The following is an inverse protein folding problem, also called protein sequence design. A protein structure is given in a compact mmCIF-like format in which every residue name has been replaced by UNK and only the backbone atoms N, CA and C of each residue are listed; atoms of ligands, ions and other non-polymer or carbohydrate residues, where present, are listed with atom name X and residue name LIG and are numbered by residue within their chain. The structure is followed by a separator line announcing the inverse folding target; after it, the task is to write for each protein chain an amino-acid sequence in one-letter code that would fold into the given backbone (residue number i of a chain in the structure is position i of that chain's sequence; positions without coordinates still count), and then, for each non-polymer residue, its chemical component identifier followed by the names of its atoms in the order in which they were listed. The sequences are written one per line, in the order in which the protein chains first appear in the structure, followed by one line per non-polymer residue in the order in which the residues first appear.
data_IF_278525159583
#
_entry.id   IF_278525159583
#
_cell.length_a   1.000
_cell.length_b   1.000
_cell.length_c   1.000
_cell.angle_alpha   90.00
_cell.angle_beta   90.00
_cell.angle_gamma   90.00
#
_symmetry.space_group_name_H-M   'P 1'
#
loop_
_entity.id
_entity.type
_entity.pdbx_description
1 polymer ?
#
# COMPACT_ATOMS: atom_id res chain seq x y z
N UNK A 1 18.34 -11.88 35.57
CA UNK A 1 17.63 -11.19 34.20
C UNK A 1 15.92 -11.61 34.69
N UNK A 2 15.17 -12.72 34.48
CA UNK A 2 13.87 -12.81 34.43
C UNK A 2 13.07 -11.74 35.31
N UNK A 3 13.28 -11.32 36.50
CA UNK A 3 12.56 -10.11 37.02
C UNK A 3 12.81 -8.81 36.14
N UNK A 4 14.31 -8.42 35.82
CA UNK A 4 13.91 -7.06 35.08
C UNK A 4 12.92 -7.61 33.70
N UNK A 5 13.19 -8.82 32.81
CA UNK A 5 12.08 -8.58 31.74
C UNK A 5 11.24 -9.01 32.17
N UNK A 6 10.42 -9.21 33.54
CA UNK A 6 8.80 -8.78 33.67
C UNK A 6 8.46 -7.70 34.13
N UNK A 7 9.00 -6.96 34.45
CA UNK A 7 8.86 -5.34 34.87
C UNK A 7 8.99 -4.64 33.80
N UNK A 8 9.77 -5.05 32.19
CA UNK A 8 9.73 -4.49 31.33
C UNK A 8 8.58 -5.22 30.02
N UNK A 9 8.08 -5.90 30.77
CA UNK A 9 6.38 -6.58 30.03
C UNK A 9 5.78 -5.92 30.52
N UNK A 10 5.26 -5.39 31.95
CA UNK A 10 4.84 -4.68 32.60
C UNK A 10 4.67 -3.28 32.16
N UNK A 11 5.72 -2.57 31.90
CA UNK A 11 5.59 -1.33 31.21
C UNK A 11 5.00 -1.44 29.80
N UNK A 12 5.34 -2.12 28.69
CA UNK A 12 5.06 -2.43 27.68
C UNK A 12 3.57 -2.83 27.78
N UNK A 13 3.09 -3.24 28.55
CA UNK A 13 1.73 -3.67 28.73
C UNK A 13 0.68 -2.49 29.37
N UNK A 14 1.45 -1.71 30.08
CA UNK A 14 0.71 -0.25 30.54
C UNK A 14 0.69 1.01 30.55
N UNK A 15 1.82 1.02 28.44
CA UNK A 15 1.62 2.46 28.19
C UNK A 15 0.89 2.93 27.54
N UNK A 16 0.87 3.93 27.89
CA UNK A 16 -0.69 4.75 27.37
C UNK A 16 -0.08 5.86 26.44
N UNK A 17 0.98 6.04 26.19
CA UNK A 17 1.85 6.34 24.79
C UNK A 17 2.68 5.64 23.91
N UNK A 18 3.64 6.32 23.08
CA UNK A 18 4.61 5.74 22.78
C UNK A 18 5.32 5.26 22.77
N UNK A 19 6.30 4.65 22.22
CA UNK A 19 7.51 3.67 22.63
C UNK A 19 8.75 4.90 23.22
N UNK A 20 8.79 5.59 22.32
CA UNK A 20 9.85 6.60 23.11
C UNK A 20 9.69 6.87 24.58
N UNK A 21 8.09 6.98 25.33
CA UNK A 21 8.00 7.51 26.65
C UNK A 21 8.89 6.33 27.65
N UNK A 22 9.01 5.26 27.31
CA UNK A 22 9.29 3.72 28.10
C UNK A 22 11.17 3.93 28.11
N UNK A 23 11.87 4.24 27.56
CA UNK A 23 13.43 4.58 27.54
C UNK A 23 14.36 4.87 29.09
N UNK A 24 13.42 6.27 29.29
CA UNK A 24 14.12 6.65 31.18
C UNK A 24 13.88 5.31 31.79
N UNK A 25 12.71 4.53 31.60
CA UNK A 25 12.25 3.06 32.87
C UNK A 25 13.31 2.02 32.16
N UNK A 26 13.42 1.71 31.11
CA UNK A 26 14.39 0.71 30.60
C UNK A 26 15.93 1.05 31.33
N UNK A 27 16.06 2.05 30.87
CA UNK A 27 17.66 2.30 30.99
C UNK A 27 17.81 2.03 33.05
N UNK A 28 16.78 2.59 33.58
CA UNK A 28 16.62 2.45 35.06
C UNK A 28 16.62 0.81 35.33
N UNK A 29 16.39 -0.05 34.44
CA UNK A 29 15.63 -1.60 34.86
C UNK A 29 17.22 -2.20 34.39
N UNK A 30 17.57 -1.87 33.51
CA UNK A 30 18.64 -2.04 32.41
C UNK A 30 19.70 -2.27 33.15
N UNK A 31 20.03 -0.75 33.73
CA UNK A 31 20.90 -0.35 34.67
C UNK A 31 22.30 0.32 33.31
N UNK A 32 23.44 1.10 34.19
CA UNK A 32 24.30 1.23 33.07
C UNK A 32 25.46 0.18 32.45
N UNK A 33 25.04 -0.61 32.40
CA UNK A 33 25.56 -1.87 31.49
C UNK A 33 25.64 -2.10 30.18
N UNK A 34 27.07 -2.31 29.95
CA UNK A 34 26.61 -2.15 28.18
C UNK A 34 26.28 -3.19 27.64
N UNK A 35 25.16 -2.95 26.19
CA UNK A 35 24.27 -3.91 25.64
C UNK A 35 25.48 -5.64 25.73
N UNK A 36 26.63 -5.70 25.11
CA UNK A 36 27.23 -6.80 25.62
C UNK A 36 27.01 -7.19 27.01
N UNK A 37 27.44 -6.66 27.81
CA UNK A 37 27.52 -7.62 29.02
C UNK A 37 25.84 -7.67 29.63
N UNK A 38 24.73 -6.86 29.06
CA UNK A 38 23.51 -7.24 29.17
C UNK A 38 22.99 -8.40 28.58
N UNK A 39 23.35 -8.70 27.39
CA UNK A 39 23.35 -9.93 26.40
C UNK A 39 24.34 -10.98 27.26
N UNK A 40 25.30 -10.82 27.91
CA UNK A 40 26.16 -12.07 27.99
C UNK A 40 25.51 -12.40 29.63
N UNK A 41 24.35 -11.49 30.54
CA UNK A 41 23.92 -11.88 31.78
C UNK A 41 22.82 -12.60 31.26
N UNK A 42 22.04 -11.97 29.89
CA UNK A 42 20.83 -13.26 29.21
C UNK A 42 21.22 -14.42 28.92
N UNK A 43 22.28 -14.55 28.08
CA UNK A 43 22.72 -15.51 27.72
C UNK A 43 23.36 -16.72 28.77
N UNK A 44 23.66 -16.52 29.69
CA UNK A 44 23.88 -16.95 30.96
C UNK A 44 22.86 -17.80 31.63
N UNK A 45 21.49 -16.58 31.42
CA UNK A 45 20.59 -17.17 32.37
C UNK A 45 19.10 -18.03 31.70
N UNK A 46 19.44 -18.07 30.57
CA UNK A 46 18.88 -18.64 29.26
C UNK A 46 18.21 -20.27 29.93
N UNK A 47 19.02 -20.58 30.73
CA UNK A 47 18.72 -21.99 30.80
C UNK A 47 18.22 -22.08 32.68
N UNK A 48 17.36 -21.01 32.98
CA UNK A 48 17.09 -20.91 34.14
C UNK A 48 15.39 -20.64 34.13
N UNK A 49 15.38 -20.04 32.59
CA UNK A 49 13.65 -19.23 31.91
C UNK A 49 13.08 -20.93 31.91
N UNK A 50 11.61 -20.56 31.66
CA UNK A 50 10.69 -21.83 31.43
C UNK A 50 10.82 -21.92 30.37
N UNK A 51 11.41 -23.11 29.77
CA UNK A 51 11.43 -23.52 28.05
C UNK A 51 10.52 -22.79 27.26
N UNK A 52 9.12 -23.01 27.63
CA UNK A 52 8.21 -22.21 26.94
C UNK A 52 8.60 -20.78 26.62
N UNK A 53 8.63 -20.27 27.64
CA UNK A 53 8.68 -18.62 28.07
C UNK A 53 9.80 -18.06 27.11
N UNK A 54 11.43 -18.54 27.04
CA UNK A 54 12.06 -18.30 26.59
C UNK A 54 11.73 -17.36 25.38
N UNK A 55 11.32 -17.39 24.18
CA UNK A 55 11.01 -17.06 23.05
C UNK A 55 10.72 -15.64 23.55
N UNK A 56 9.14 -15.57 24.56
CA UNK A 56 9.18 -14.35 24.99
C UNK A 56 9.72 -13.10 25.66
N UNK A 57 10.59 -13.79 26.66
CA UNK A 57 11.52 -13.30 27.38
C UNK A 57 12.64 -12.69 26.77
N UNK A 58 13.02 -13.32 25.59
CA UNK A 58 14.24 -12.59 24.55
C UNK A 58 13.47 -11.80 24.06
N UNK A 59 12.17 -11.54 23.07
CA UNK A 59 11.91 -11.21 22.38
C UNK A 59 11.50 -9.07 23.22
N UNK A 60 11.12 -9.44 24.28
CA UNK A 60 10.45 -8.52 25.36
C UNK A 60 12.07 -7.83 25.97
N UNK A 61 13.35 -8.26 26.35
CA UNK A 61 14.43 -7.81 26.37
C UNK A 61 15.17 -7.12 25.16
N UNK A 62 14.91 -7.90 24.03
CA UNK A 62 15.38 -7.43 22.82
C UNK A 62 15.01 -5.79 22.79
N UNK A 63 13.41 -5.65 22.34
CA UNK A 63 12.72 -4.29 22.38
C UNK A 63 13.33 -3.50 23.51
N UNK A 64 13.34 -4.21 24.92
CA UNK A 64 14.32 -2.56 26.28
C UNK A 64 15.76 -2.42 25.34
N UNK A 65 16.31 -3.70 24.96
CA UNK A 65 17.59 -3.36 24.58
C UNK A 65 17.69 -2.28 23.51
N UNK A 66 16.83 -2.62 22.61
CA UNK A 66 16.93 -1.43 21.32
C UNK A 66 15.98 -0.24 21.56
N UNK A 67 15.28 -0.22 22.76
CA UNK A 67 14.77 1.05 23.07
C UNK A 67 15.54 2.02 23.52
N UNK A 68 16.89 1.46 24.37
CA UNK A 68 17.98 2.65 24.65
C UNK A 68 18.88 2.22 24.02
N UNK A 69 19.11 2.02 22.96
CA UNK A 69 19.84 2.23 21.83
C UNK A 69 19.87 3.40 20.74
N UNK A 70 20.84 4.51 21.03
CA UNK A 70 20.45 5.40 19.97
C UNK A 70 20.63 5.80 18.60
N UNK A 71 21.76 5.10 18.51
CA UNK A 71 22.80 5.67 17.41
C UNK A 71 22.79 4.66 16.37
N UNK A 72 22.63 4.31 14.95
CA UNK A 72 23.09 3.78 13.96
C UNK A 72 23.78 3.22 14.33
N UNK A 73 24.99 3.56 14.47
CA UNK A 73 26.65 2.66 14.81
C UNK A 73 26.38 1.76 16.05
N UNK A 74 25.75 1.91 16.90
CA UNK A 74 24.98 1.03 17.98
C UNK A 74 24.59 -0.41 17.44
N UNK A 75 23.76 -0.37 16.32
CA UNK A 75 23.39 -0.97 15.64
C UNK A 75 23.74 -2.02 15.11
N UNK A 76 24.49 -1.48 14.15
CA UNK A 76 25.46 -2.23 13.69
C UNK A 76 26.46 -3.22 14.25
N UNK A 77 26.98 -2.34 15.60
CA UNK A 77 27.88 -2.72 16.14
C UNK A 77 26.89 -4.39 17.34
N UNK A 78 25.93 -4.10 17.57
CA UNK A 78 24.76 -5.24 17.91
C UNK A 78 24.61 -6.43 17.01
N UNK A 79 24.35 -6.07 15.53
CA UNK A 79 24.28 -6.60 15.13
C UNK A 79 25.30 -7.53 14.61
N UNK A 80 26.58 -7.14 14.94
CA UNK A 80 28.04 -8.36 14.27
C UNK A 80 27.98 -9.26 15.69
N UNK A 81 27.51 -9.09 16.82
CA UNK A 81 27.69 -9.50 18.10
C UNK A 81 26.34 -10.68 18.41
N UNK A 82 25.46 -10.30 17.93
CA UNK A 82 24.65 -11.71 18.27
C UNK A 82 24.44 -12.57 17.35
N UNK A 83 25.19 -12.93 16.07
CA UNK A 83 24.21 -13.77 15.05
C UNK A 83 24.74 -14.69 15.20
N UNK A 84 25.85 -15.31 16.84
CA UNK A 84 26.03 -16.89 17.21
C UNK A 84 25.02 -17.01 18.41
N UNK A 85 24.67 -15.74 19.23
CA UNK A 85 23.90 -16.23 20.56
C UNK A 85 22.48 -16.38 20.00
N UNK A 86 22.38 -17.51 21.71
CA UNK A 86 21.03 -18.24 21.52
C UNK A 86 19.86 -17.56 21.87
N UNK A 87 19.84 -16.56 22.51
CA UNK A 87 19.12 -15.19 23.03
C UNK A 87 18.50 -14.66 21.80
N UNK A 88 18.90 -14.24 20.23
CA UNK A 88 19.12 -13.89 19.88
C UNK A 88 18.09 -14.73 18.83
N UNK A 89 18.38 -16.10 18.82
CA UNK A 89 17.56 -17.33 17.73
C UNK A 89 16.72 -17.07 18.22
N UNK A 90 16.07 -17.34 19.97
CA UNK A 90 14.79 -17.57 20.48
C UNK A 90 14.26 -15.89 20.60
N UNK A 91 14.65 -14.81 20.21
CA UNK A 91 14.19 -13.73 19.95
C UNK A 91 13.34 -13.85 18.45
N UNK A 92 13.93 -14.43 17.74
CA UNK A 92 13.27 -14.26 16.20
C UNK A 92 12.42 -15.18 16.32
N UNK A 93 12.33 -16.27 17.30
CA UNK A 93 11.34 -17.23 17.42
C UNK A 93 9.65 -16.38 18.22
N UNK A 94 10.57 -16.14 18.75
CA UNK A 94 9.56 -15.16 19.78
C UNK A 94 8.46 -14.07 18.95
N UNK A 95 9.50 -13.38 17.90
CA UNK A 95 9.15 -12.44 17.14
C UNK A 95 7.81 -13.24 15.93
N UNK A 96 8.03 -14.22 15.30
CA UNK A 96 7.67 -15.02 14.57
C UNK A 96 6.44 -15.46 15.20
N UNK A 97 6.28 -15.96 16.44
CA UNK A 97 4.94 -15.88 17.58
C UNK A 97 4.30 -15.54 17.32
N UNK A 98 4.95 -13.55 17.74
CA UNK A 98 3.58 -12.46 17.85
C UNK A 98 3.14 -12.05 16.51
N UNK A 99 4.37 -11.78 15.73
CA UNK A 99 3.09 -12.18 13.94
C UNK A 99 2.63 -12.76 13.28
N UNK A 100 2.78 -14.42 14.02
CA UNK A 100 1.59 -14.92 13.44
C UNK A 100 0.50 -14.90 14.13
N UNK A 101 -0.31 -14.11 15.27
CA UNK A 101 -1.00 -14.01 15.91
C UNK A 101 -1.77 -15.25 16.31
N UNK A 102 -1.05 -16.13 16.41
CA UNK A 102 -1.71 -17.51 16.77
C UNK A 102 -1.94 -17.52 18.48
N UNK A 103 -0.98 -16.94 18.97
CA UNK A 103 -0.94 -17.06 20.70
C UNK A 103 -1.69 -16.34 21.02
N UNK A 104 -2.75 -16.78 22.07
CA UNK A 104 -3.81 -16.24 23.10
C UNK A 104 -2.84 -15.24 23.94
N UNK A 105 -2.12 -15.44 24.03
CA UNK A 105 -0.69 -14.39 25.21
C UNK A 105 -0.06 -13.27 24.37
N UNK A 106 0.55 -13.64 23.12
CA UNK A 106 1.88 -13.41 22.63
C UNK A 106 1.43 -12.91 21.14
N UNK A 107 1.02 -11.94 21.15
CA UNK A 107 0.21 -11.53 19.74
C UNK A 107 -0.15 -9.67 19.83
N UNK A 108 0.07 -9.16 18.87
CA UNK A 108 -0.72 -7.72 17.90
C UNK A 108 -1.83 -7.92 17.67
N UNK A 109 -2.78 -7.15 17.65
CA UNK A 109 -3.90 -7.25 16.69
C UNK A 109 -3.84 -5.85 16.51
N UNK A 110 -4.09 -6.20 14.66
CA UNK A 110 -4.17 -5.26 13.77
C UNK A 110 -5.01 -5.53 12.99
N UNK A 111 -6.32 -4.47 12.19
CA UNK A 111 -7.39 -4.88 11.80
C UNK A 111 -6.95 -3.82 10.74
N UNK A 112 -6.53 -3.98 9.59
CA UNK A 112 -6.55 -3.17 8.35
C UNK A 112 -7.95 -3.21 8.02
N UNK A 113 -8.16 -2.11 7.35
CA UNK A 113 -9.71 -2.16 6.94
C UNK A 113 -9.33 -2.22 4.78
N UNK A 114 -8.95 -2.94 4.58
CA UNK A 114 -8.32 -3.18 3.41
C UNK A 114 -9.65 -3.70 2.48
N UNK A 115 -10.17 -4.82 2.83
CA UNK A 115 -11.71 -4.65 2.24
C UNK A 115 -12.21 -4.21 1.56
N UNK A 116 -12.43 -2.30 1.80
CA UNK A 116 -13.15 -1.43 1.65
C UNK A 116 -12.62 -1.00 0.36
N UNK A 117 -11.40 -1.59 -0.44
CA UNK A 117 -10.49 -1.12 -1.49
C UNK A 117 -10.63 -2.56 -2.42
N UNK A 118 -11.13 -2.28 -3.50
CA UNK A 118 -11.00 -3.10 -4.76
C UNK A 118 -9.72 -3.48 -5.03
N UNK A 119 -9.04 -2.24 -5.54
CA UNK A 119 -7.74 -2.09 -5.52
C UNK A 119 -7.05 -2.20 -4.68
N UNK A 120 -5.86 -2.95 -4.20
CA UNK A 120 -4.83 -3.26 -3.31
C UNK A 120 -3.91 -2.13 -3.21
N UNK A 121 -3.34 -1.55 -4.61
CA UNK A 121 -2.53 -0.54 -4.29
C UNK A 121 -2.68 1.03 -3.47
N UNK A 122 -4.40 1.16 -3.94
CA UNK A 122 -5.11 2.24 -3.45
C UNK A 122 -5.51 2.03 -2.05
N UNK A 123 -4.88 1.31 -1.16
CA UNK A 123 -5.22 0.77 0.17
C UNK A 123 -3.89 1.35 0.44
N UNK A 124 -2.32 0.42 0.05
CA UNK A 124 -1.46 0.75 0.23
C UNK A 124 -1.27 2.34 0.11
N UNK A 125 -1.68 3.34 -0.37
CA UNK A 125 -0.99 4.58 -0.80
C UNK A 125 -1.92 4.68 0.36
N UNK A 126 -3.54 5.17 0.38
CA UNK A 126 -3.77 5.36 2.09
C UNK A 126 -2.99 5.49 2.83
N UNK A 127 -2.62 3.81 3.05
CA UNK A 127 -1.34 4.01 4.74
C UNK A 127 -0.80 4.17 4.69
N UNK A 128 0.25 4.76 3.29
CA UNK A 128 1.13 5.69 3.73
C UNK A 128 1.38 6.87 4.34
N UNK A 129 0.30 7.55 4.05
CA UNK A 129 -0.15 8.80 4.79
C UNK A 129 -0.36 8.84 6.40
N UNK A 130 -0.48 7.11 6.56
CA UNK A 130 -0.80 7.05 8.32
C UNK A 130 -0.04 6.32 8.89
N UNK A 131 1.51 5.99 8.25
CA UNK A 131 2.89 5.39 9.01
C UNK A 131 3.18 6.31 9.84
N UNK A 132 3.46 7.35 9.83
CA UNK A 132 3.74 7.99 11.11
C UNK A 132 3.39 7.86 12.06
N UNK A 133 1.47 7.80 12.25
CA UNK A 133 0.92 7.32 13.51
C UNK A 133 1.15 5.79 14.30
N UNK A 134 1.53 5.01 13.47
CA UNK A 134 1.77 3.48 14.02
C UNK A 134 3.30 3.44 14.15
N UNK A 135 4.01 4.17 13.52
CA UNK A 135 5.16 4.06 13.87
C UNK A 135 5.39 4.17 15.08
N UNK A 136 5.22 5.46 15.71
CA UNK A 136 5.34 5.91 17.44
C UNK A 136 4.49 4.35 17.89
N UNK A 137 3.56 3.72 17.95
CA UNK A 137 3.09 2.95 18.47
C UNK A 137 3.68 1.27 17.96
N UNK A 138 4.78 1.46 16.94
CA UNK A 138 5.18 -0.13 16.54
C UNK A 138 6.71 0.16 16.39
N UNK A 139 7.27 1.09 17.14
CA UNK A 139 8.73 1.27 16.94
C UNK A 139 9.87 0.39 17.51
N UNK A 140 9.45 -0.07 18.29
CA UNK A 140 9.71 -1.28 18.80
C UNK A 140 10.62 -2.43 18.04
N UNK A 141 9.43 -2.27 17.80
CA UNK A 141 9.36 -3.72 17.02
C UNK A 141 10.04 -3.53 15.23
N UNK A 142 9.97 -2.35 14.84
CA UNK A 142 10.79 -1.77 13.94
C UNK A 142 11.90 -1.84 13.96
N UNK A 143 12.56 -1.16 14.95
CA UNK A 143 14.22 -1.24 15.28
C UNK A 143 14.24 -2.41 15.84
N UNK A 144 13.65 -3.87 16.09
CA UNK A 144 14.05 -5.32 15.88
C UNK A 144 14.45 -5.96 14.53
N UNK A 145 13.44 -5.26 13.77
CA UNK A 145 13.30 -5.80 12.12
C UNK A 145 14.95 -5.42 11.43
N UNK A 146 14.90 -3.74 11.85
CA UNK A 146 16.32 -3.19 11.66
C UNK A 146 17.90 -4.30 11.84
N UNK A 147 17.58 -4.51 13.06
CA UNK A 147 18.35 -5.15 13.40
C UNK A 147 18.88 -6.56 12.52
N UNK A 148 17.52 -6.94 12.35
CA UNK A 148 17.59 -8.52 11.82
C UNK A 148 18.22 -7.96 10.36
N UNK A 149 17.70 -6.75 9.92
CA UNK A 149 17.82 -6.86 8.31
C UNK A 149 19.50 -6.34 8.32
N UNK A 150 20.46 -5.62 9.35
CA UNK A 150 21.47 -5.45 9.26
C UNK A 150 22.42 -6.63 9.85
N UNK A 151 21.88 -7.78 10.68
CA UNK A 151 22.65 -9.23 10.80
C UNK A 151 22.44 -10.07 9.99
N UNK A 152 21.16 -10.66 9.43
CA UNK A 152 20.79 -11.50 8.37
C UNK A 152 19.25 -11.16 7.72
N UNK A 153 19.84 -10.59 6.28
CA UNK A 153 18.60 -9.93 5.39
C UNK A 153 17.42 -11.19 4.98
N UNK A 154 18.01 -12.48 4.93
CA UNK A 154 17.22 -13.43 4.36
C UNK A 154 16.42 -14.05 5.69
N UNK A 155 16.70 -14.19 7.11
CA UNK A 155 15.64 -13.58 8.16
C UNK A 155 15.37 -12.92 8.48
N UNK A 156 15.47 -11.70 8.24
CA UNK A 156 14.32 -10.59 7.89
C UNK A 156 13.34 -10.49 6.84
N UNK A 157 13.66 -11.01 5.90
CA UNK A 157 12.39 -11.43 4.89
C UNK A 157 11.90 -12.70 5.47
N UNK A 158 11.78 -13.67 5.48
CA UNK A 158 11.31 -14.95 6.20
C UNK A 158 10.38 -14.77 7.27
N UNK A 159 11.24 -13.62 8.15
CA UNK A 159 9.93 -13.17 9.49
C UNK A 159 8.92 -12.03 8.58
N UNK A 160 9.42 -10.97 8.09
CA UNK A 160 8.60 -10.08 7.52
C UNK A 160 7.38 -10.80 6.50
N UNK A 161 7.82 -12.24 6.09
CA UNK A 161 6.53 -13.11 5.32
C UNK A 161 5.64 -13.19 6.29
N UNK A 162 5.98 -13.68 7.31
CA UNK A 162 5.02 -14.21 8.48
C UNK A 162 4.09 -13.34 8.95
N UNK A 163 4.16 -12.29 9.06
CA UNK A 163 3.34 -11.24 9.32
C UNK A 163 1.91 -11.87 9.02
N UNK A 164 1.09 -12.25 9.43
CA UNK A 164 -0.05 -12.42 9.47
C UNK A 164 -1.47 -11.39 8.93
N UNK A 165 -0.99 -9.54 9.81
CA UNK A 165 -1.75 -8.91 9.77
C UNK A 165 -1.47 -7.93 8.99
N UNK A 166 -0.22 -7.60 8.36
CA UNK A 166 0.32 -7.05 7.54
C UNK A 166 0.58 -6.12 8.09
N UNK A 167 0.39 -5.45 9.06
CA UNK A 167 0.81 -4.14 9.88
C UNK A 167 2.15 -3.58 9.64
N UNK A 168 3.19 -4.01 10.54
CA UNK A 168 4.23 -4.08 10.59
C UNK A 168 5.19 -4.39 9.26
N UNK A 169 5.05 -5.39 8.03
CA UNK A 169 4.82 -5.45 6.89
C UNK A 169 4.64 -3.94 6.07
N UNK A 170 3.62 -3.46 6.20
CA UNK A 170 3.47 -2.20 5.26
C UNK A 170 4.00 -1.18 6.13
N UNK A 171 4.18 -1.13 7.64
CA UNK A 171 5.05 0.39 7.97
C UNK A 171 6.99 -0.36 7.57
N UNK A 172 7.46 -1.19 7.78
CA UNK A 172 8.68 -1.43 7.09
C UNK A 172 8.79 -1.19 5.67
N UNK A 173 7.69 -1.49 4.98
CA UNK A 173 8.07 -1.22 3.68
C UNK A 173 7.49 0.23 3.29
N UNK A 174 7.21 1.12 3.81
CA UNK A 174 6.60 2.23 3.30
C UNK A 174 7.36 3.35 4.55
N UNK A 175 7.69 3.22 5.31
CA UNK A 175 8.48 4.11 6.10
C UNK A 175 9.83 4.60 6.10
N UNK A 176 10.43 4.15 5.17
CA UNK A 176 11.89 4.58 4.44
C UNK A 176 13.13 4.22 5.45
N UNK A 177 12.64 3.56 6.25
CA UNK A 177 13.87 3.56 7.30
C UNK A 177 14.93 2.34 6.78
N UNK A 178 14.87 1.18 5.87
CA UNK A 178 16.10 0.50 5.51
C UNK A 178 16.19 0.76 4.33
N UNK A 179 17.35 1.13 3.85
CA UNK A 179 17.60 0.69 2.72
C UNK A 179 17.62 -0.63 1.52
N UNK A 180 16.17 -1.17 0.99
CA UNK A 180 16.03 -2.09 0.38
C UNK A 180 16.04 -1.99 -0.60
N UNK A 181 17.22 -3.06 -1.58
CA UNK A 181 17.18 -3.08 -2.89
C UNK A 181 16.43 -3.44 -3.78
N UNK A 182 15.61 -3.34 -4.36
CA UNK A 182 14.71 -3.87 -5.47
C UNK A 182 14.64 -5.42 -5.92
N UNK A 183 15.82 -5.82 -6.08
CA UNK A 183 16.21 -7.22 -6.10
C UNK A 183 15.49 -8.20 -4.59
N UNK A 184 15.43 -7.60 -3.50
CA UNK A 184 15.23 -8.26 -2.30
C UNK A 184 13.84 -7.76 -2.27
N UNK A 185 12.66 -7.01 -3.02
CA UNK A 185 11.57 -7.25 -3.40
C UNK A 185 10.93 -8.14 -3.83
N UNK A 186 11.90 -8.96 -4.83
CA UNK A 186 11.00 -9.95 -6.04
C UNK A 186 10.33 -10.94 -5.29
N UNK A 187 10.51 -11.66 -4.13
CA UNK A 187 9.70 -12.88 -3.43
C UNK A 187 8.11 -12.02 -3.10
N UNK A 188 8.30 -10.77 -2.34
CA UNK A 188 7.15 -10.26 -1.97
C UNK A 188 6.00 -9.41 -3.49
N UNK A 189 7.12 -9.16 -4.31
CA UNK A 189 5.99 -8.61 -5.59
C UNK A 189 5.37 -10.19 -5.62
N UNK A 190 5.48 -11.18 -5.62
CA UNK A 190 5.47 -12.65 -6.18
C UNK A 190 4.45 -13.19 -5.26
N UNK A 191 4.40 -12.44 -4.14
CA UNK A 191 3.96 -13.29 -2.91
C UNK A 191 2.23 -13.26 -3.53
N UNK A 192 1.54 -14.31 -2.91
CA UNK A 192 -0.39 -14.40 -2.59
C UNK A 192 -0.46 -13.46 -1.79
N UNK A 193 -0.25 -12.74 -1.46
CA UNK A 193 -0.67 -12.00 -0.09
C UNK A 193 -0.52 -10.38 -1.25
N UNK A 194 -1.31 -9.97 -1.06
CA UNK A 194 -2.02 -9.06 -2.14
C UNK A 194 -1.72 -7.71 -1.65
N UNK A 195 -1.51 -7.30 -0.11
CA UNK A 195 -1.11 -6.34 0.90
C UNK A 195 0.74 -6.54 0.70
N UNK A 196 1.16 -7.31 1.02
CA UNK A 196 2.50 -7.37 0.74
C UNK A 196 3.13 -6.68 -0.67
N UNK A 197 2.78 -7.91 -1.50
CA UNK A 197 2.88 -7.32 -2.89
C UNK A 197 2.66 -5.99 -3.61
N UNK A 198 1.49 -5.42 -3.21
CA UNK A 198 1.00 -3.87 -3.38
C UNK A 198 2.11 -3.20 -2.26
N UNK A 199 1.99 -3.63 -1.68
CA UNK A 199 3.77 -3.07 -0.28
C UNK A 199 4.83 -2.81 -0.80
N UNK A 200 5.21 -3.68 -1.55
CA UNK A 200 6.77 -3.94 -1.90
C UNK A 200 6.61 -3.11 -3.51
N UNK A 201 5.90 -2.75 -3.98
CA UNK A 201 4.73 -2.46 -5.36
C UNK A 201 5.41 -1.33 -5.42
N UNK A 202 4.52 -0.17 -4.30
CA UNK A 202 4.67 1.09 -3.81
C UNK A 202 5.92 1.22 -2.93
N UNK A 203 6.79 0.87 -3.01
CA UNK A 203 8.03 0.85 -2.18
C UNK A 203 9.48 1.41 -3.18
N UNK A 204 8.75 0.72 -4.47
CA UNK A 204 9.59 0.92 -5.54
C UNK A 204 8.58 2.17 -6.61
N UNK A 205 7.61 1.87 -6.49
CA UNK A 205 7.05 3.42 -7.83
C UNK A 205 6.97 4.82 -6.70
N UNK A 206 7.31 4.70 -5.39
CA UNK A 206 7.44 5.92 -4.36
C UNK A 206 8.46 6.43 -4.94
N UNK A 207 9.74 6.07 -5.12
CA UNK A 207 11.23 6.59 -5.36
C UNK A 207 11.16 6.72 -6.78
N UNK A 208 10.80 5.88 -7.80
CA UNK A 208 10.14 6.70 -9.56
C UNK A 208 9.47 7.76 -8.91
N UNK A 209 8.66 8.19 -8.14
CA UNK A 209 7.63 9.48 -8.38
C UNK A 209 8.48 10.29 -7.84
N UNK A 210 9.13 10.35 -7.01
CA UNK A 210 9.67 11.19 -6.37
C UNK A 210 11.07 11.94 -6.93
N UNK A 211 11.47 11.26 -8.05
CA UNK A 211 12.49 11.14 -9.45
C UNK A 211 11.75 11.86 -9.84
N UNK A 212 10.62 11.91 -10.65
CA UNK A 212 9.65 12.82 -11.39
C UNK A 212 9.31 14.03 -10.73
N UNK A 213 9.02 14.00 -9.93
CA UNK A 213 8.77 14.95 -8.98
C UNK A 213 10.27 16.22 -9.05
N UNK A 214 10.98 15.96 -8.58
CA UNK A 214 12.55 16.16 -8.80
C UNK A 214 12.78 17.12 -10.13
N UNK A 215 12.59 15.81 -11.08
CA UNK A 215 13.02 16.35 -12.44
C UNK A 215 11.87 17.63 -13.01
N UNK A 216 10.72 17.53 -12.55
CA UNK A 216 9.58 18.58 -13.44
C UNK A 216 10.00 19.49 -12.64
N UNK A 217 10.27 20.07 -11.63
CA UNK A 217 10.67 21.32 -10.80
C UNK A 217 11.83 21.49 -11.15
N UNK A 218 13.19 21.08 -11.08
CA UNK A 218 14.49 21.14 -11.74
C UNK A 218 14.92 21.27 -12.98
N UNK A 219 13.86 20.21 -14.06
CA UNK A 219 15.09 20.38 -15.18
C UNK A 219 15.68 20.11 -15.94
N UNK A 220 16.68 19.72 -14.68
CA UNK A 220 18.68 19.05 -15.12
C UNK A 220 18.80 18.09 -16.00
N UNK A 221 19.79 18.06 -16.61
CA UNK A 221 20.29 16.92 -17.17
C UNK A 221 20.29 15.63 -16.30
N UNK A 222 20.93 15.91 -15.42
CA UNK A 222 21.09 15.34 -14.27
C UNK A 222 20.23 14.65 -13.27
N UNK A 223 19.23 15.14 -13.60
CA UNK A 223 17.76 14.43 -12.99
C UNK A 223 17.31 13.66 -13.69
N UNK A 224 16.96 14.44 -15.08
CA UNK A 224 16.82 13.34 -16.21
C UNK A 224 17.53 12.19 -16.32
N UNK A 225 18.87 11.64 -16.01
CA UNK A 225 19.61 10.53 -16.19
C UNK A 225 19.48 10.05 -15.12
N UNK A 226 19.18 10.07 -13.84
CA UNK A 226 18.52 9.86 -12.81
C UNK A 226 17.28 9.08 -13.13
N UNK A 227 16.23 9.63 -13.31
CA UNK A 227 14.98 9.25 -13.58
C UNK A 227 15.11 8.45 -14.44
N UNK A 228 15.74 8.11 -15.90
CA UNK A 228 15.97 7.28 -16.92
C UNK A 228 16.58 6.07 -16.23
N UNK A 229 17.45 5.94 -15.21
CA UNK A 229 18.24 5.01 -14.73
C UNK A 229 17.43 3.97 -13.76
N UNK A 230 16.41 4.91 -13.28
CA UNK A 230 15.45 4.46 -12.40
C UNK A 230 14.95 3.85 -12.76
N UNK A 231 14.05 4.14 -14.61
CA UNK A 231 13.01 3.60 -15.27
C UNK A 231 13.74 2.16 -15.85
N UNK A 232 15.36 1.96 -16.09
CA UNK A 232 15.49 0.90 -16.76
C UNK A 232 15.86 -0.45 -15.37
N UNK A 233 15.87 0.40 -14.00
CA UNK A 233 16.16 -0.82 -13.04
C UNK A 233 14.46 -0.94 -12.40
N UNK A 234 12.99 -0.60 -12.92
CA UNK A 234 12.26 -0.93 -12.73
C UNK A 234 11.45 -1.66 -14.31
N UNK A 235 12.19 -1.73 -15.12
CA UNK A 235 11.84 -3.26 -16.41
C UNK A 235 12.89 -4.04 -16.04
N UNK A 236 13.87 -3.76 -15.32
CA UNK A 236 15.13 -5.07 -15.09
C UNK A 236 14.00 -6.06 -13.86
N UNK A 237 13.69 -5.12 -13.06
CA UNK A 237 12.79 -5.99 -11.73
C UNK A 237 11.23 -7.02 -12.10
N UNK A 238 10.41 -5.74 -13.10
CA UNK A 238 9.53 -6.36 -13.90
C UNK A 238 9.19 -7.15 -14.64
N UNK A 239 11.01 -7.71 -15.29
CA UNK A 239 11.06 -8.30 -16.37
C UNK A 239 11.13 -10.12 -15.60
N UNK A 240 11.26 -10.13 -14.73
CA UNK A 240 11.39 -10.86 -13.32
C UNK A 240 9.83 -11.83 -12.83
N UNK A 241 9.26 -10.64 -13.38
CA UNK A 241 7.68 -11.16 -12.50
C UNK A 241 6.65 -11.66 -13.96
N UNK A 242 5.85 -12.99 -13.67
CA UNK A 242 5.16 -13.47 -14.41
C UNK A 242 4.44 -12.20 -15.16
N UNK A 243 3.93 -12.22 -16.89
CA UNK A 243 3.02 -11.35 -17.04
C UNK A 243 1.60 -10.76 -16.62
N UNK A 244 0.98 -11.58 -15.73
CA UNK A 244 0.00 -11.64 -15.26
C UNK A 244 -0.08 -10.92 -13.77
N UNK A 245 1.59 -11.06 -13.49
CA UNK A 245 1.80 -9.97 -11.90
C UNK A 245 1.94 -8.59 -12.58
N UNK A 246 2.70 -8.52 -13.50
CA UNK A 246 2.99 -7.45 -14.40
C UNK A 246 1.49 -6.52 -14.54
N UNK A 247 0.82 -7.21 -15.07
CA UNK A 247 -0.50 -6.28 -15.54
C UNK A 247 -1.43 -5.97 -14.54
N UNK A 248 -1.22 -7.03 -13.42
CA UNK A 248 -2.42 -6.62 -12.33
C UNK A 248 -1.74 -5.19 -11.74
N UNK A 249 -0.22 -5.26 -11.42
CA UNK A 249 0.41 -3.89 -10.93
C UNK A 249 0.08 -3.06 -11.97
N UNK A 250 0.47 -2.69 -13.23
CA UNK A 250 0.34 -1.55 -13.74
C UNK A 250 -1.03 -0.95 -13.54
N UNK A 251 -2.02 -2.07 -14.45
CA UNK A 251 -3.23 -1.79 -13.58
C UNK A 251 -3.96 -0.93 -12.90
N UNK A 252 -3.57 -1.65 -11.54
CA UNK A 252 -3.94 -0.97 -9.95
C UNK A 252 -3.10 0.18 -10.00
N UNK A 253 -1.67 0.45 -10.47
CA UNK A 253 -1.62 1.55 -10.74
C UNK A 253 -1.47 3.07 -11.23
N UNK A 254 -2.01 2.39 -12.78
CA UNK A 254 -2.60 3.65 -13.64
C UNK A 254 -4.04 3.60 -12.71
N UNK A 255 -4.88 3.40 -12.53
CA UNK A 255 -6.35 3.54 -11.88
C UNK A 255 -5.74 4.48 -10.29
N UNK A 256 -4.87 4.80 -9.85
CA UNK A 256 -4.48 5.37 -8.92
C UNK A 256 -3.57 6.71 -9.41
N UNK A 257 -2.69 6.38 -9.79
CA UNK A 257 -1.30 7.46 -10.31
C UNK A 257 -1.80 8.05 -11.33
N UNK A 258 -1.47 8.94 -11.88
CA UNK A 258 -1.40 9.99 -12.63
C UNK A 258 -0.36 10.25 -13.50
N UNK A 259 1.38 9.66 -12.93
CA UNK A 259 2.61 9.74 -13.58
C UNK A 259 3.03 8.30 -13.57
N UNK A 260 3.15 7.66 -15.04
CA UNK A 260 3.81 6.04 -14.98
C UNK A 260 4.82 6.01 -16.02
N UNK A 261 6.01 4.95 -15.90
CA UNK A 261 7.03 4.98 -16.88
C UNK A 261 6.49 4.79 -18.23
N UNK A 262 6.58 5.10 -19.25
CA UNK A 262 6.24 4.79 -20.59
C UNK A 262 6.32 3.00 -20.50
N UNK A 263 6.96 2.44 -19.95
CA UNK A 263 7.41 1.17 -20.79
C UNK A 263 5.91 0.43 -20.06
N UNK A 264 5.26 0.83 -19.36
CA UNK A 264 3.81 0.45 -18.98
C UNK A 264 2.92 0.46 -19.91
N UNK A 265 3.08 1.34 -20.72
CA UNK A 265 2.17 1.65 -22.08
C UNK A 265 2.26 0.50 -22.95
N UNK A 266 3.87 0.61 -23.47
CA UNK A 266 4.42 -0.89 -24.09
C UNK A 266 4.06 -2.01 -23.48
N UNK A 267 4.00 -2.29 -22.14
CA UNK A 267 4.13 -3.90 -21.74
C UNK A 267 2.32 -3.71 -21.95
N UNK A 268 1.37 -3.06 -21.87
CA UNK A 268 -0.34 -3.49 -21.86
C UNK A 268 -0.09 -3.60 -23.86
N UNK A 269 0.37 -3.07 -24.47
CA UNK A 269 0.09 -2.62 -26.05
C UNK A 269 0.10 -4.75 -26.46
N UNK A 270 1.42 -5.22 -25.21
CA UNK A 270 1.72 -6.38 -25.79
C UNK A 270 1.00 -7.42 -25.78
N UNK A 271 -0.18 -7.34 -23.67
CA UNK A 271 -0.67 -7.85 -23.83
C UNK A 271 -2.02 -8.36 -24.39
N UNK A 272 -2.46 -9.87 -24.17
CA UNK A 272 -3.89 -9.99 -24.48
C UNK A 272 -5.20 -9.15 -24.21
N UNK A 273 -5.86 -8.53 -24.98
CA UNK A 273 -7.00 -7.41 -24.21
C UNK A 273 -7.93 -7.98 -23.17
N UNK A 274 -8.56 -9.67 -23.86
CA UNK A 274 -9.28 -10.27 -22.32
C UNK A 274 -8.53 -10.42 -21.15
N UNK A 275 -7.67 -10.57 -20.81
CA UNK A 275 -6.54 -10.57 -19.39
C UNK A 275 -6.51 -8.78 -19.35
N UNK A 276 -6.50 -8.48 -19.72
CA UNK A 276 -6.16 -6.47 -19.43
C UNK A 276 -8.14 -6.06 -19.02
N UNK A 277 -9.12 -6.74 -19.54
CA UNK A 277 -10.44 -6.57 -19.32
C UNK A 277 -11.04 -7.21 -18.08
N UNK A 278 -10.57 -8.38 -17.71
CA UNK A 278 -10.60 -9.13 -16.45
C UNK A 278 -9.98 -8.21 -15.33
N UNK A 279 -8.63 -7.65 -15.53
CA UNK A 279 -8.13 -6.61 -14.21
C UNK A 279 -8.60 -5.36 -14.00
N UNK A 280 -9.50 -4.42 -14.78
CA UNK A 280 -10.26 -3.75 -15.49
C UNK A 280 -11.53 -3.87 -14.77
N UNK A 281 -12.04 -4.93 -14.85
CA UNK A 281 -13.47 -5.75 -14.30
C UNK A 281 -13.48 -5.73 -12.71
N UNK A 282 -11.85 -5.89 -11.97
CA UNK A 282 -11.62 -5.91 -10.58
C UNK A 282 -11.54 -4.31 -9.64
N UNK A 283 -11.29 -3.33 -10.94
CA UNK A 283 -11.51 -1.76 -10.43
C UNK A 283 -12.89 -1.45 -9.96
N UNK A 284 -12.92 -0.38 -9.10
CA UNK A 284 -14.24 0.08 -8.88
C UNK A 284 -15.17 1.25 -9.92
N UNK A 285 -15.18 0.63 -10.72
CA UNK A 285 -16.02 1.21 -12.23
C UNK A 285 -17.13 1.72 -11.88
N UNK A 286 -17.76 1.83 -11.08
CA UNK A 286 -19.12 2.39 -10.36
C UNK A 286 -19.35 4.01 -10.09
N UNK A 287 -17.93 4.00 -9.15
CA UNK A 287 -17.98 5.47 -8.91
C UNK A 287 -17.12 6.21 -10.03
N UNK A 288 -17.78 6.98 -10.52
CA UNK A 288 -17.49 8.32 -11.56
C UNK A 288 -16.01 8.21 -11.38
N UNK A 289 -15.44 9.38 -10.71
CA UNK A 289 -13.91 9.83 -10.09
C UNK A 289 -13.06 8.61 -10.59
N UNK A 290 -13.12 7.69 -10.04
CA UNK A 290 -12.33 5.95 -10.78
C UNK A 290 -12.17 5.61 -11.67
N UNK A 291 -13.39 5.85 -12.73
CA UNK A 291 -13.97 4.99 -13.99
C UNK A 291 -13.37 5.89 -15.18
N UNK A 292 -13.07 7.38 -14.63
CA UNK A 292 -12.03 8.10 -15.41
C UNK A 292 -11.19 7.84 -15.55
N UNK A 293 -10.51 7.35 -14.50
CA UNK A 293 -8.87 6.83 -14.86
C UNK A 293 -8.85 5.83 -15.92
N UNK A 294 -9.91 5.12 -16.26
CA UNK A 294 -9.85 4.23 -17.80
C UNK A 294 -9.20 5.21 -19.07
N UNK A 295 -9.43 6.59 -18.90
CA UNK A 295 -9.10 7.37 -20.24
C UNK A 295 -7.86 7.28 -20.53
N UNK A 296 -6.65 6.45 -19.90
CA UNK A 296 -5.58 6.10 -20.12
C UNK A 296 -5.40 4.65 -20.66
N UNK A 297 -6.21 4.14 -20.71
CA UNK A 297 -6.24 2.97 -21.11
C UNK A 297 -6.91 3.08 -22.28
N UNK A 298 -7.50 4.05 -22.84
CA UNK A 298 -8.38 4.40 -24.06
C UNK A 298 -7.32 4.72 -24.75
N UNK A 299 -6.49 5.50 -24.27
CA UNK A 299 -5.44 6.52 -24.55
C UNK A 299 -4.48 5.73 -25.12
N UNK A 300 -3.51 4.20 -24.38
CA UNK A 300 -2.78 3.91 -24.53
C UNK A 300 -3.16 2.15 -25.91
N UNK A 301 -4.58 1.90 -25.46
CA UNK A 301 -4.77 0.76 -26.29
C UNK A 301 -5.74 0.51 -27.41
N UNK A 302 -6.48 1.93 -27.69
CA UNK A 302 -6.95 2.44 -28.72
C UNK A 302 -8.39 1.18 -29.32
N UNK A 303 -8.64 0.25 -28.19
CA UNK A 303 -9.49 -0.54 -28.49
C UNK A 303 -10.51 -0.19 -28.12
N UNK A 304 -11.66 -0.97 -28.96
CA UNK A 304 -13.03 -0.39 -28.75
C UNK A 304 -13.98 -1.28 -27.44
N UNK A 305 -13.38 -2.11 -26.81
CA UNK A 305 -13.42 -3.25 -25.78
C UNK A 305 -13.40 -2.37 -24.68
N UNK A 306 -12.56 -1.04 -24.96
CA UNK A 306 -12.20 -0.39 -23.63
C UNK A 306 -13.15 0.42 -23.49
N UNK A 307 -13.29 1.23 -24.69
CA UNK A 307 -14.11 2.53 -24.65
C UNK A 307 -15.72 1.72 -24.25
N UNK A 308 -15.93 0.32 -24.75
CA UNK A 308 -17.66 -0.17 -24.16
C UNK A 308 -17.39 -0.51 -22.71
N UNK A 309 -16.36 -0.31 -21.97
CA UNK A 309 -16.73 -0.82 -20.57
C UNK A 309 -16.75 0.93 -19.76
N UNK A 310 -15.88 2.03 -20.08
CA UNK A 310 -16.07 3.29 -20.28
C UNK A 310 -17.57 3.56 -19.81
N UNK A 311 -18.32 3.15 -21.71
CA UNK A 311 -19.60 3.47 -22.05
C UNK A 311 -20.66 2.83 -21.17
N UNK A 312 -20.59 1.35 -20.66
CA UNK A 312 -21.37 0.77 -19.78
C UNK A 312 -21.25 1.55 -18.86
N UNK A 313 -20.28 1.10 -18.10
CA UNK A 313 -20.72 2.34 -16.64
C UNK A 313 -20.77 3.45 -16.13
N UNK A 314 -20.20 4.47 -17.54
CA UNK A 314 -20.83 5.66 -17.47
C UNK A 314 -22.12 5.91 -17.39
N UNK A 315 -22.73 5.35 -18.66
CA UNK A 315 -24.12 5.42 -18.75
C UNK A 315 -25.00 4.66 -16.72
N UNK A 316 -24.71 3.80 -16.62
CA UNK A 316 -24.77 2.76 -15.17
C UNK A 316 -24.94 4.41 -13.92
N UNK A 317 -23.79 4.62 -14.17
CA UNK A 317 -23.54 6.16 -13.53
C UNK A 317 -24.78 7.21 -13.85
N UNK A 318 -25.26 7.36 -14.81
CA UNK A 318 -25.86 8.39 -15.15
C UNK A 318 -27.65 8.06 -14.91
N UNK A 319 -27.27 6.61 -14.86
CA UNK A 319 -28.99 6.16 -14.57
C UNK A 319 -29.03 6.42 -12.87
N UNK A 320 -28.18 6.07 -12.64
CA UNK A 320 -28.68 5.65 -11.17
C UNK A 320 -27.91 6.65 -9.90
N UNK A 321 -27.23 7.53 -10.08
CA UNK A 321 -25.84 8.39 -9.47
C UNK A 321 -25.74 10.12 -9.78
N UNK A 322 -26.10 10.17 -11.06
CA UNK A 322 -25.84 11.34 -11.54
C UNK A 322 -26.34 12.47 -10.75
N UNK A 323 -25.17 13.46 -10.64
CA UNK A 323 -25.95 14.75 -10.07
C UNK A 323 -25.20 15.94 -10.18
N UNK A 324 -25.61 17.01 -10.42
CA UNK A 324 -24.74 18.20 -10.74
C UNK A 324 -23.26 18.25 -10.27
N UNK A 325 -23.52 18.30 -8.66
CA UNK A 325 -22.01 18.43 -7.73
C UNK A 325 -20.87 17.88 -8.73
N UNK A 326 -21.26 16.03 -8.84
CA UNK A 326 -19.77 15.32 -9.41
C UNK A 326 -20.11 15.56 -10.41
N UNK A 327 -20.66 16.12 -11.38
CA UNK A 327 -20.83 16.09 -12.58
C UNK A 327 -19.74 17.34 -13.32
N UNK A 328 -20.07 18.43 -11.98
CA UNK A 328 -19.03 20.18 -12.29
C UNK A 328 -17.73 19.84 -12.46
N UNK A 329 -17.37 18.70 -11.49
CA UNK A 329 -15.90 18.30 -11.06
C UNK A 329 -15.14 17.22 -11.94
N UNK A 330 -15.96 16.49 -12.86
CA UNK A 330 -15.68 15.72 -13.53
C UNK A 330 -15.78 15.77 -15.34
N UNK A 331 -16.66 17.08 -16.00
CA UNK A 331 -17.29 17.04 -16.88
C UNK A 331 -16.10 17.63 -18.06
N UNK A 332 -15.01 17.56 -17.82
CA UNK A 332 -14.42 18.28 -18.79
C UNK A 332 -13.36 16.96 -19.08
N UNK A 333 -13.16 16.04 -17.92
CA UNK A 333 -12.11 14.56 -18.30
C UNK A 333 -13.07 13.69 -18.64
N UNK A 334 -14.68 14.24 -18.78
CA UNK A 334 -15.54 13.19 -19.40
C UNK A 334 -15.46 13.40 -21.04
N UNK A 335 -15.32 14.92 -20.92
CA UNK A 335 -15.32 15.51 -22.27
C UNK A 335 -13.97 14.98 -23.16
N UNK A 336 -12.87 14.86 -22.73
CA UNK A 336 -11.76 14.68 -23.11
C UNK A 336 -11.79 13.01 -23.41
N UNK A 337 -12.11 11.87 -22.50
CA UNK A 337 -12.54 10.56 -23.17
C UNK A 337 -13.95 10.37 -24.08
N UNK A 338 -14.25 11.38 -23.88
CA UNK A 338 -15.80 11.42 -25.19
C UNK A 338 -14.86 11.83 -26.29
N UNK A 339 -13.65 12.26 -26.25
CA UNK A 339 -13.06 12.74 -28.15
C UNK A 339 -12.10 11.70 -28.33
N UNK A 340 -11.95 10.77 -27.25
CA UNK A 340 -11.06 9.81 -27.89
C UNK A 340 -12.17 8.39 -28.10
N UNK A 341 -13.03 8.80 -28.31
CA UNK A 341 -14.22 7.34 -28.70
C UNK A 341 -14.27 7.51 -30.20
N UNK A 342 -14.18 6.12 -30.63
CA UNK A 342 -14.80 5.95 -31.57
C UNK A 342 -16.14 6.37 -31.98
N UNK A 343 -15.98 6.87 -33.89
CA UNK A 343 -17.35 7.04 -33.50
C UNK A 343 -18.68 6.54 -33.84
N UNK A 344 -18.39 5.09 -33.49
CA UNK A 344 -19.31 3.70 -33.80
C UNK A 344 -19.79 3.88 -32.48
N UNK A 345 -18.92 3.74 -30.82
CA UNK A 345 -18.95 3.94 -29.63
C UNK A 345 -19.55 5.13 -29.49
N UNK A 346 -19.00 6.15 -29.85
CA UNK A 346 -19.84 7.48 -29.55
C UNK A 346 -21.53 7.88 -29.78
N UNK A 347 -21.41 7.42 -30.92
CA UNK A 347 -22.97 6.81 -31.91
C UNK A 347 -23.75 6.02 -31.01
N UNK A 348 -22.92 4.85 -30.63
CA UNK A 348 -24.25 4.13 -29.53
C UNK A 348 -24.61 4.37 -28.32
N UNK A 349 -23.21 5.47 -27.64
CA UNK A 349 -23.95 5.59 -26.27
C UNK A 349 -24.73 7.07 -26.10
N UNK A 350 -24.82 7.79 -27.34
CA UNK A 350 -25.69 8.97 -27.43
C UNK A 350 -27.08 8.53 -27.84
N UNK A 351 -27.31 6.97 -28.69
CA UNK A 351 -28.48 6.60 -28.72
C UNK A 351 -28.95 5.94 -27.50
N UNK A 352 -28.35 5.72 -26.54
CA UNK A 352 -28.84 5.33 -25.51
C UNK A 352 -28.92 6.52 -24.61
N UNK A 353 -28.19 7.53 -24.22
CA UNK A 353 -28.35 8.79 -23.65
C UNK A 353 -29.88 9.51 -23.44
N UNK A 354 -29.64 9.31 -25.29
CA UNK A 354 -31.74 9.30 -26.10
C UNK A 354 -32.84 8.92 -25.48
N UNK A 355 -32.80 7.94 -25.58
CA UNK A 355 -33.26 6.69 -24.78
C UNK A 355 -33.81 6.86 -23.17
N UNK A 356 -32.63 6.94 -22.70
CA UNK A 356 -32.97 7.07 -21.38
C UNK A 356 -33.37 8.55 -20.93
N UNK A 357 -32.97 9.48 -21.74
CA UNK A 357 -33.79 10.76 -21.07
C UNK A 357 -34.71 10.88 -21.60
N UNK A 358 -35.90 10.02 -22.93
CA UNK A 358 -37.24 9.78 -22.62
C UNK A 358 -37.94 9.45 -21.25
N UNK A 359 -36.93 8.70 -20.77
CA UNK A 359 -38.03 7.95 -19.45
C UNK A 359 -37.79 9.19 -18.36
N UNK A 360 -37.10 10.21 -18.40
CA UNK A 360 -37.13 10.97 -16.78
C UNK A 360 -38.26 11.65 -16.76
N UNK A 361 -38.90 11.63 -15.33
CA UNK A 361 -40.05 12.07 -14.79
C UNK A 361 -40.11 13.51 -14.60
N UNK A 362 -39.51 14.37 -15.44
CA UNK A 362 -39.18 15.76 -15.59
C UNK A 362 -40.73 16.63 -15.94
N UNK A 363 -41.94 16.39 -16.19
CA UNK A 363 -42.55 16.89 -16.28
C UNK A 363 -43.50 18.20 -15.34
N UNK A 364 -44.01 19.10 -15.69
CA UNK A 364 -44.82 19.76 -14.46
C UNK A 364 -45.67 18.88 -13.46
N UNK A 365 -46.48 17.69 -14.01
CA UNK A 365 -46.66 16.70 -13.46
C UNK A 365 -46.35 16.30 -11.84
N UNK A 366 -44.94 15.80 -12.82
CA UNK A 366 -44.35 14.81 -11.50
C UNK A 366 -44.13 15.91 -10.83
N UNK A 367 -43.68 17.32 -11.13
CA UNK A 367 -43.33 18.11 -9.75
C UNK A 367 -43.84 18.12 -8.84
N UNK A 368 -45.26 18.24 -9.02
CA UNK A 368 -46.29 18.38 -8.25
C UNK A 368 -46.52 17.07 -7.61
N UNK A 369 -46.36 15.82 -7.87
CA UNK A 369 -46.81 14.70 -7.27
C UNK A 369 -45.53 13.89 -7.04
N UNK A 370 -44.80 14.44 -7.55
CA UNK A 370 -43.01 13.63 -6.71
C UNK A 370 -41.89 14.25 -7.04
N UNK A 371 -41.98 15.70 -6.13
CA UNK A 371 -41.06 16.21 -6.37
C UNK A 371 -39.76 15.95 -6.16
N UNK A 372 -39.67 15.13 -5.00
CA UNK A 372 -37.67 14.84 -5.19
C UNK A 372 -37.56 13.81 -6.33
N UNK A 373 -38.12 13.01 -6.80
CA UNK A 373 -37.62 12.38 -7.98
C UNK A 373 -37.65 12.82 -9.18
N UNK A 374 -38.48 14.14 -9.37
CA UNK A 374 -38.26 15.05 -10.59
C UNK A 374 -36.98 15.94 -10.44
N UNK A 375 -36.71 16.59 -9.22
CA UNK A 375 -35.06 17.12 -9.30
C UNK A 375 -34.09 16.38 -9.09
N UNK A 376 -33.95 15.21 -9.22
CA UNK A 376 -33.25 14.30 -9.23
C UNK A 376 -32.91 13.85 -10.94
N UNK A 377 -34.03 14.09 -11.42
CA UNK A 377 -34.22 13.28 -13.14
C UNK A 377 -33.92 14.84 -13.62
N UNK A 378 -34.20 16.27 -13.13
CA UNK A 378 -33.78 17.38 -13.74
C UNK A 378 -32.28 17.38 -13.37
N UNK A 379 -31.82 16.72 -12.61
CA UNK A 379 -30.26 16.91 -12.32
C UNK A 379 -30.04 16.17 -13.61
N UNK A 380 -30.03 14.78 -13.46
CA UNK A 380 -29.63 14.21 -14.64
C UNK A 380 -29.89 14.58 -16.29
N UNK A 381 -30.82 15.17 -16.56
CA UNK A 381 -30.88 15.92 -17.99
C UNK A 381 -30.34 17.10 -18.01
N UNK A 382 -29.72 17.71 -17.02
CA UNK A 382 -28.84 19.17 -17.59
C UNK A 382 -27.33 17.83 -17.76
N UNK A 383 -26.68 16.88 -16.97
CA UNK A 383 -25.82 16.38 -17.14
C UNK A 383 -26.03 15.09 -18.69
N UNK A 384 -27.01 15.05 -19.40
CA UNK A 384 -27.07 14.75 -20.74
C UNK A 384 -27.12 16.11 -21.53
N UNK A 385 -27.84 17.02 -21.03
CA UNK A 385 -27.43 17.99 -22.36
C UNK A 385 -26.73 18.63 -22.40
N UNK A 386 -25.69 18.67 -22.06
CA UNK A 386 -24.29 19.18 -21.64
C UNK A 386 -23.20 18.35 -22.59
N UNK A 387 -23.40 16.57 -22.39
CA UNK A 387 -23.19 15.54 -23.40
C UNK A 387 -23.41 15.61 -24.28
N UNK A 388 -24.61 15.81 -24.96
CA UNK A 388 -24.86 16.11 -26.49
C UNK A 388 -24.61 17.51 -26.86
N UNK A 389 -23.90 18.57 -26.28
CA UNK A 389 -23.25 19.86 -26.79
C UNK A 389 -21.94 19.76 -27.30
N UNK A 390 -21.29 18.45 -26.96
CA UNK A 390 -19.71 18.10 -27.36
C UNK A 390 -19.48 16.94 -28.24
#
# INVERSE_FOLDING_TARGET
METKIQKIAELINERDRGWYTLKPEFDRILGSNSASELLNELESELNNFSKGKQPHYCLIFYLALLSIITEKNELQALAKIIGGKNSYRLMKNGLKIFLSAKSSNFKYEGKLLDDRYKNKYAFVDFFSGRVPDYEMELRGYLNIFELIYEENKQSFWELLGSDRQNVIALCLLLNGHLPIKYQELVPFLMSKDELKANGAFFYIMNHFSYLVRKYEYEQTKENGHLLQEEVNKLKEIFAQLPTERRMHFIVNYLFQEQVYPNFFAEELKTLNINKIMKELEKQDLNNLVKLLRIKEFIRILERVEIERVFTKHFLNWIKNDANTYTWNSSKETVKDILALLKDVTKKEMMLDLAAFRSTLFISSFDRQVRYSLYLKDEGKKQVIEEIRRW
#
